data_IF_114999407174
#
_entry.id   IF_114999407174
#
_cell.length_a   1.000
_cell.length_b   1.000
_cell.length_c   1.000
_cell.angle_alpha   90.00
_cell.angle_beta   90.00
_cell.angle_gamma   90.00
#
_symmetry.space_group_name_H-M   'P 1'
#
loop_
_entity.id
_entity.type
_entity.pdbx_description
1 polymer ?
#
# COMPACT_ATOMS: atom_id res chain seq x y z
N UNK A 1 -40.68 39.48 53.64
CA UNK A 1 -39.44 38.26 53.83
C UNK A 1 -40.55 37.56 53.57
N UNK A 2 -39.95 36.95 52.55
CA UNK A 2 -40.02 35.86 51.84
C UNK A 2 -39.71 35.70 50.09
N UNK A 3 -38.12 35.60 49.81
CA UNK A 3 -37.71 35.62 48.78
C UNK A 3 -36.62 34.76 48.68
N UNK A 4 -36.38 33.49 49.19
CA UNK A 4 -34.96 33.18 48.96
C UNK A 4 -35.67 31.31 48.85
N UNK A 5 -37.01 31.25 48.75
CA UNK A 5 -37.40 29.21 48.35
C UNK A 5 -37.58 29.26 46.99
N UNK A 6 -37.74 30.05 45.95
CA UNK A 6 -37.66 29.71 44.85
C UNK A 6 -36.34 29.59 43.39
N UNK A 7 -35.52 29.93 44.35
CA UNK A 7 -34.03 30.24 43.81
C UNK A 7 -33.06 28.91 43.79
N UNK A 8 -32.91 28.27 45.10
CA UNK A 8 -32.68 26.77 45.20
C UNK A 8 -33.53 25.96 44.32
N UNK A 9 -34.81 26.14 44.46
CA UNK A 9 -35.58 24.93 43.66
C UNK A 9 -35.19 25.17 42.26
N UNK A 10 -35.09 26.38 41.83
CA UNK A 10 -34.78 26.53 40.40
C UNK A 10 -32.96 26.11 39.79
N UNK A 11 -32.35 25.97 41.21
CA UNK A 11 -30.81 25.81 40.85
C UNK A 11 -31.10 24.02 40.58
N UNK A 12 -31.58 23.34 41.56
CA UNK A 12 -31.92 21.90 41.93
C UNK A 12 -32.27 20.97 40.74
N UNK A 13 -33.40 22.00 40.19
CA UNK A 13 -33.81 21.76 38.31
C UNK A 13 -32.78 21.43 37.31
N UNK A 14 -32.30 22.21 37.37
CA UNK A 14 -30.79 22.77 36.54
C UNK A 14 -29.78 21.26 36.26
N UNK A 15 -29.54 20.96 37.76
CA UNK A 15 -28.38 20.11 38.07
C UNK A 15 -28.64 18.61 37.26
N UNK A 16 -30.39 18.01 37.10
CA UNK A 16 -30.52 16.46 36.96
C UNK A 16 -30.42 16.06 35.63
N UNK A 17 -30.25 16.76 34.50
CA UNK A 17 -30.16 15.78 33.08
C UNK A 17 -28.75 15.88 32.09
N UNK A 18 -27.72 15.38 33.44
CA UNK A 18 -26.62 14.62 32.82
C UNK A 18 -26.93 13.11 32.21
N UNK A 19 -28.04 13.20 31.55
CA UNK A 19 -27.80 11.56 31.32
C UNK A 19 -26.51 11.29 30.22
N UNK A 20 -26.29 10.30 30.96
CA UNK A 20 -24.77 10.08 30.14
C UNK A 20 -25.39 8.91 29.20
N UNK A 21 -25.16 10.03 28.20
CA UNK A 21 -25.30 9.57 26.71
C UNK A 21 -23.91 8.11 26.93
N UNK A 22 -23.70 7.59 27.11
CA UNK A 22 -22.99 6.80 26.84
C UNK A 22 -22.75 6.28 25.40
N UNK A 23 -21.63 6.85 24.77
CA UNK A 23 -22.02 6.09 23.23
C UNK A 23 -21.90 4.53 23.08
N UNK A 24 -22.64 3.99 21.98
CA UNK A 24 -22.75 2.72 21.88
C UNK A 24 -21.51 2.32 21.85
N UNK A 25 -21.22 1.41 23.30
CA UNK A 25 -20.17 0.23 23.10
C UNK A 25 -20.15 -0.12 21.61
N UNK A 26 -19.30 0.43 20.96
CA UNK A 26 -18.90 -0.26 19.27
C UNK A 26 -18.29 -1.55 19.92
N UNK A 27 -18.94 -2.42 19.83
CA UNK A 27 -18.64 -4.09 19.84
C UNK A 27 -17.26 -3.96 18.72
N UNK A 28 -16.15 -4.48 19.07
CA UNK A 28 -14.91 -4.74 18.19
C UNK A 28 -15.38 -4.84 16.82
N UNK A 29 -15.47 -3.76 16.18
CA UNK A 29 -15.65 -4.36 14.30
C UNK A 29 -15.16 -5.09 14.28
N UNK A 30 -15.19 -5.92 13.59
CA UNK A 30 -14.34 -7.65 13.49
C UNK A 30 -13.55 -6.66 12.10
N UNK A 31 -12.15 -6.19 12.59
CA UNK A 31 -10.93 -5.83 12.02
C UNK A 31 -11.46 -6.92 10.30
N UNK A 32 -12.04 -5.79 9.51
CA UNK A 32 -12.43 -6.65 7.98
C UNK A 32 -11.46 -6.98 7.62
N UNK A 33 -11.13 -8.42 7.21
CA UNK A 33 -9.72 -9.02 7.70
C UNK A 33 -8.85 -8.78 7.49
N UNK A 34 -7.77 -8.91 8.06
CA UNK A 34 -6.47 -8.55 7.18
C UNK A 34 -6.02 -9.75 6.28
N UNK A 35 -6.79 -9.49 5.22
CA UNK A 35 -6.60 -10.45 3.89
C UNK A 35 -5.79 -10.86 4.22
N UNK A 36 -4.69 -12.17 4.12
CA UNK A 36 -3.96 -12.76 4.18
C UNK A 36 -3.28 -11.63 2.98
N UNK A 37 -2.42 -11.60 2.52
CA UNK A 37 -2.33 -10.50 1.38
C UNK A 37 -1.99 -11.14 0.26
N UNK A 38 -3.19 -10.87 -0.32
CA UNK A 38 -3.83 -11.94 -1.57
C UNK A 38 -3.38 -10.52 -2.79
N UNK A 39 -2.11 -10.18 -3.12
CA UNK A 39 -1.35 -10.21 -4.14
C UNK A 39 -2.41 -9.96 -5.43
N UNK A 40 -3.58 -9.45 -5.75
CA UNK A 40 -4.00 -9.29 -7.31
C UNK A 40 -2.79 -8.43 -8.10
N UNK A 41 -2.57 -9.25 -9.19
CA UNK A 41 -2.15 -8.99 -10.35
C UNK A 41 -2.31 -7.72 -10.97
N UNK A 42 -1.65 -6.87 -10.54
CA UNK A 42 -2.14 -5.57 -11.42
C UNK A 42 -2.14 -5.72 -12.64
N UNK A 43 -3.84 -4.89 -12.98
CA UNK A 43 -3.66 -5.16 -14.86
C UNK A 43 -2.74 -4.13 -15.98
N UNK A 44 -2.63 -5.49 -16.83
CA UNK A 44 -1.29 -4.61 -17.75
C UNK A 44 -1.46 -3.51 -17.73
N UNK A 45 0.14 -2.37 -17.07
CA UNK A 45 -0.15 -1.09 -17.15
C UNK A 45 -0.59 -0.13 -16.43
N UNK A 46 -1.28 -1.37 -15.11
CA UNK A 46 -1.26 -0.19 -14.44
C UNK A 46 -0.80 -0.83 -13.20
N UNK A 47 -0.21 -0.10 -12.23
CA UNK A 47 0.59 -0.37 -10.94
C UNK A 47 -0.36 -0.49 -9.52
N UNK A 48 -0.07 -1.77 -9.00
CA UNK A 48 -1.17 -1.72 -7.88
C UNK A 48 -0.71 -0.69 -6.52
N UNK A 49 -1.79 -0.31 -6.00
CA UNK A 49 -2.92 0.70 -5.28
C UNK A 49 -1.26 0.96 -3.94
N UNK A 50 -0.91 0.02 -3.71
CA UNK A 50 -0.06 0.38 -2.96
C UNK A 50 1.57 1.09 -3.35
N UNK A 51 1.90 0.43 -4.43
CA UNK A 51 2.65 1.37 -5.56
C UNK A 51 2.58 2.69 -5.70
N UNK A 52 1.28 3.16 -6.46
CA UNK A 52 0.84 4.20 -6.60
C UNK A 52 0.99 5.21 -5.72
N UNK A 53 0.39 4.84 -4.29
CA UNK A 53 0.65 5.58 -3.23
C UNK A 53 1.80 5.93 -2.46
N UNK A 54 3.19 5.72 -3.33
CA UNK A 54 4.34 6.20 -2.79
C UNK A 54 4.74 6.88 -4.16
N UNK A 55 5.64 8.40 -3.76
CA UNK A 55 5.68 8.95 -5.11
C UNK A 55 7.02 8.73 -5.65
N UNK A 56 7.94 8.31 -4.47
CA UNK A 56 9.12 7.80 -5.45
C UNK A 56 8.79 6.66 -6.38
N UNK A 57 8.68 5.64 -6.10
CA UNK A 57 8.31 4.41 -6.05
C UNK A 57 8.02 4.55 -7.81
N UNK A 58 6.16 5.78 -7.85
CA UNK A 58 6.02 5.49 -8.89
C UNK A 58 7.36 6.04 -9.99
N UNK A 59 7.78 7.28 -9.70
CA UNK A 59 8.96 7.87 -10.08
C UNK A 59 9.53 6.34 -10.64
N UNK A 60 10.37 5.79 -9.88
CA UNK A 60 11.01 4.54 -9.85
C UNK A 60 10.52 3.92 -11.44
N UNK A 61 9.13 3.48 -11.09
CA UNK A 61 8.36 2.77 -11.87
C UNK A 61 8.16 2.95 -13.69
N UNK A 62 8.59 4.31 -13.55
CA UNK A 62 8.00 5.57 -15.03
C UNK A 62 9.11 4.83 -16.30
N UNK A 63 10.65 4.25 -15.60
CA UNK A 63 11.53 3.75 -16.59
C UNK A 63 11.11 2.39 -17.21
N UNK A 64 10.81 1.80 -16.42
CA UNK A 64 10.45 0.27 -16.51
C UNK A 64 9.31 0.27 -17.68
N UNK A 65 8.49 0.90 -17.38
CA UNK A 65 6.82 1.78 -18.14
C UNK A 65 7.08 2.02 -20.20
N UNK A 66 8.46 2.08 -20.05
CA UNK A 66 8.98 2.84 -21.27
C UNK A 66 8.99 1.45 -22.12
N UNK A 67 9.81 0.23 -22.13
CA UNK A 67 9.28 -0.93 -23.16
C UNK A 67 8.45 -1.56 -22.56
N UNK A 68 7.81 -1.56 -24.13
CA UNK A 68 6.29 -2.40 -23.79
C UNK A 68 6.20 -3.81 -22.98
N UNK A 69 4.97 -4.13 -22.17
CA UNK A 69 5.27 -5.06 -21.45
C UNK A 69 6.77 -5.07 -20.12
N UNK A 70 7.45 -4.85 -20.39
CA UNK A 70 8.59 -5.04 -19.30
C UNK A 70 8.13 -5.00 -17.92
N UNK A 71 7.25 -3.86 -17.59
CA UNK A 71 6.38 -4.35 -16.42
C UNK A 71 5.92 -5.61 -15.89
N UNK A 72 4.92 -5.94 -16.98
CA UNK A 72 3.89 -7.55 -16.70
C UNK A 72 4.80 -8.28 -17.05
N UNK A 73 6.16 -8.48 -17.76
CA UNK A 73 7.01 -9.71 -17.50
C UNK A 73 8.01 -9.68 -16.30
N UNK A 74 8.06 -8.68 -15.40
CA UNK A 74 9.03 -8.60 -14.62
C UNK A 74 8.12 -9.50 -13.50
N UNK A 75 6.79 -8.79 -13.34
CA UNK A 75 5.62 -9.96 -13.09
C UNK A 75 5.34 -11.36 -13.10
N UNK A 76 5.24 -11.27 -14.14
CA UNK A 76 4.77 -12.48 -14.60
C UNK A 76 6.16 -14.28 -13.83
N UNK A 77 7.41 -12.81 -14.28
CA UNK A 77 8.60 -13.79 -14.34
C UNK A 77 8.84 -14.48 -13.27
N UNK A 78 8.32 -13.05 -11.83
CA UNK A 78 8.58 -13.52 -10.81
C UNK A 78 7.25 -14.31 -10.07
N UNK A 79 5.98 -14.70 -10.50
CA UNK A 79 4.96 -15.47 -10.41
C UNK A 79 5.45 -16.96 -10.77
N UNK A 80 6.06 -16.81 -11.89
CA UNK A 80 6.41 -18.11 -12.51
C UNK A 80 7.93 -18.60 -12.02
N UNK A 81 8.55 -18.08 -11.25
CA UNK A 81 10.12 -18.36 -11.02
C UNK A 81 10.93 -18.15 -11.87
N UNK A 82 10.44 -18.22 -13.05
CA UNK A 82 12.00 -18.10 -13.81
C UNK A 82 12.29 -16.38 -14.48
N UNK A 83 13.36 -16.34 -14.58
CA UNK A 83 13.66 -14.63 -15.90
C UNK A 83 13.02 -14.87 -16.99
N UNK A 84 12.29 -13.94 -17.44
CA UNK A 84 11.65 -13.90 -19.05
C UNK A 84 11.52 -12.53 -19.15
N UNK A 85 12.57 -12.08 -19.63
CA UNK A 85 12.41 -10.55 -19.78
C UNK A 85 13.46 -10.45 -21.20
N UNK A 86 12.55 -9.20 -21.91
CA UNK A 86 13.65 -8.47 -23.39
C UNK A 86 14.70 -7.70 -23.58
N UNK A 87 15.06 -7.88 -24.22
CA UNK A 87 16.72 -6.96 -23.81
C UNK A 87 16.46 -5.58 -23.69
N UNK A 88 14.93 -5.24 -24.15
CA UNK A 88 14.62 -3.58 -23.95
C UNK A 88 14.56 -3.28 -22.63
N UNK A 89 13.56 -4.66 -21.96
CA UNK A 89 13.32 -4.30 -20.59
C UNK A 89 14.55 -4.46 -20.14
N UNK A 90 15.71 -5.22 -20.26
CA UNK A 90 16.82 -5.30 -19.24
C UNK A 90 17.83 -4.41 -19.47
N UNK A 91 17.62 -3.35 -20.33
CA UNK A 91 18.31 -2.16 -20.86
C UNK A 91 17.65 -0.95 -20.03
N UNK A 92 16.03 -0.91 -19.41
CA UNK A 92 15.37 -0.10 -18.32
C UNK A 92 16.14 -0.22 -17.39
N UNK A 93 16.12 -1.60 -16.99
CA UNK A 93 16.65 -2.58 -15.69
C UNK A 93 17.74 -1.88 -15.28
N UNK A 94 19.37 -1.69 -15.94
CA UNK A 94 20.28 -1.33 -15.77
C UNK A 94 20.33 0.03 -15.46
N UNK A 95 19.62 0.60 -16.53
CA UNK A 95 19.48 2.09 -15.98
C UNK A 95 18.68 2.44 -14.93
N UNK A 96 18.35 2.02 -14.24
CA UNK A 96 17.59 2.21 -12.47
C UNK A 96 18.77 2.63 -11.71
N UNK A 97 18.48 3.57 -11.31
CA UNK A 97 19.78 3.64 -9.75
C UNK A 97 19.68 2.64 -8.80
N UNK A 98 20.72 2.21 -7.93
CA UNK A 98 20.61 1.51 -7.14
C UNK A 98 19.25 1.63 -6.29
N UNK A 99 18.96 2.75 -5.76
CA UNK A 99 17.97 2.88 -4.86
C UNK A 99 16.81 2.61 -5.63
N UNK A 100 16.14 2.76 -7.42
CA UNK A 100 15.14 2.79 -7.70
C UNK A 100 15.01 1.26 -7.44
N UNK A 101 16.66 0.46 -8.11
CA UNK A 101 16.62 -0.99 -8.09
C UNK A 101 15.45 -1.72 -6.69
N UNK A 102 16.12 -1.23 -5.95
CA UNK A 102 16.45 -1.75 -4.40
C UNK A 102 14.91 -1.69 -4.24
N UNK A 103 14.25 -0.38 -4.00
CA UNK A 103 12.81 -0.16 -3.69
C UNK A 103 11.77 -0.75 -4.57
N UNK A 104 12.27 -1.22 -5.96
CA UNK A 104 10.96 -1.90 -6.81
C UNK A 104 11.43 -3.18 -6.18
N UNK A 105 12.24 -3.96 -6.46
CA UNK A 105 12.65 -5.33 -6.42
C UNK A 105 12.44 -5.76 -4.79
N UNK A 106 12.62 -5.14 -4.07
CA UNK A 106 12.05 -5.71 -2.51
C UNK A 106 10.94 -5.42 -2.22
N UNK A 107 10.02 -5.05 -3.27
CA UNK A 107 8.79 -4.48 -2.27
C UNK A 107 8.01 -5.95 -2.99
N UNK A 108 6.72 -5.93 -2.30
CA UNK A 108 5.75 -7.21 -2.67
C UNK A 108 5.54 -6.72 -3.82
N UNK A 109 5.16 -8.35 -4.42
CA UNK A 109 4.95 -9.62 -4.76
C UNK A 109 6.21 -10.59 -5.11
N UNK A 110 7.73 -9.61 -5.12
CA UNK A 110 8.68 -10.58 -6.11
C UNK A 110 9.35 -11.43 -4.37
N UNK A 111 9.32 -12.66 -5.05
CA UNK A 111 9.82 -13.87 -4.37
C UNK A 111 11.43 -13.62 -3.98
N UNK A 112 11.85 -13.97 -2.56
CA UNK A 112 12.96 -13.97 -2.80
C UNK A 112 14.11 -14.46 -3.22
N UNK A 113 15.40 -13.84 -3.25
CA UNK A 113 15.88 -14.23 -4.76
C UNK A 113 15.70 -13.61 -5.78
N UNK A 114 14.40 -13.49 -6.62
CA UNK A 114 14.28 -12.90 -7.55
C UNK A 114 14.77 -11.43 -7.82
N UNK A 115 15.25 -10.35 -7.15
CA UNK A 115 16.10 -9.28 -6.95
C UNK A 115 17.36 -9.71 -7.68
N UNK A 116 18.04 -10.08 -7.34
CA UNK A 116 19.25 -11.15 -7.63
C UNK A 116 19.25 -11.78 -8.97
N UNK A 117 18.58 -12.58 -9.41
CA UNK A 117 17.95 -12.77 -10.14
C UNK A 117 18.07 -12.19 -11.24
N UNK A 118 16.91 -11.10 -11.42
CA UNK A 118 16.69 -10.10 -12.58
C UNK A 118 18.15 -9.00 -12.82
N UNK A 119 18.58 -9.55 -11.37
CA UNK A 119 20.37 -8.62 -11.61
C UNK A 119 21.32 -9.44 -12.51
N UNK A 120 21.50 -10.64 -12.28
CA UNK A 120 22.01 -11.57 -12.93
C UNK A 120 21.53 -11.46 -14.51
N UNK A 121 20.76 -12.07 -14.68
CA UNK A 121 20.13 -12.14 -16.08
C UNK A 121 20.00 -10.64 -16.66
N UNK A 122 19.90 -9.41 -16.00
CA UNK A 122 20.45 -8.27 -16.98
C UNK A 122 21.21 -7.88 -17.43
N UNK A 123 22.54 -8.78 -16.52
CA UNK A 123 23.96 -7.88 -16.97
C UNK A 123 24.32 -9.05 -18.27
N UNK A 124 23.62 -10.28 -18.19
CA UNK A 124 24.07 -10.81 -19.10
C UNK A 124 23.35 -10.53 -20.50
N UNK A 125 22.29 -9.63 -20.53
CA UNK A 125 21.62 -10.04 -22.01
C UNK A 125 21.94 -8.65 -22.75
N UNK A 126 23.05 -9.62 -23.68
CA UNK A 126 23.73 -8.75 -24.69
C UNK A 126 22.23 -7.45 -25.76
#
# INVERSE_FOLDING_TARGET
MKATAGLLTMFLLLLGLAAAVAPPAEAPQPVAGSSPRIWRKPSPGILPAPILRDPELRECWTHLRRPPGCVSDIYQSSEKGFISLKQDCCKAVRALSDRCFQRIFTSIPFKPGFTEEVKVFCASAF
#
